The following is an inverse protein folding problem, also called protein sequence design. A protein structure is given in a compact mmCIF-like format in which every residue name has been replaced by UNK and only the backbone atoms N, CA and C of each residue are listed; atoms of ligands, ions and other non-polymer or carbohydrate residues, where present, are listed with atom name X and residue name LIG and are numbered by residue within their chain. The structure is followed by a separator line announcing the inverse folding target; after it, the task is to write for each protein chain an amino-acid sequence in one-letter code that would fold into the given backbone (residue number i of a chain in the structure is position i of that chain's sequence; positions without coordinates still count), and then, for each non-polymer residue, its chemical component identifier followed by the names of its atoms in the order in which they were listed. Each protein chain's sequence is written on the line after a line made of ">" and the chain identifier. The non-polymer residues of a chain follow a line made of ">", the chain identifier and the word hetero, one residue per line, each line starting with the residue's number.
data_IF_599351381816
#
_entry.id   IF_599351381816
#
_cell.length_a   1.000
_cell.length_b   1.000
_cell.length_c   1.000
_cell.angle_alpha   90.00
_cell.angle_beta   90.00
_cell.angle_gamma   90.00
#
_symmetry.space_group_name_H-M   'P 1'
#
loop_
_entity.id
_entity.type
_entity.pdbx_description
1 polymer ?
#
# COMPACT_ATOMS: atom_id res chain seq x y z
N UNK A 1 -2.58 -5.52 26.18
CA UNK A 1 -1.65 -5.89 25.33
C UNK A 1 -1.39 -4.56 24.64
N UNK A 2 -0.60 -4.30 23.95
CA UNK A 2 -0.34 -3.26 22.79
C UNK A 2 -1.02 -3.30 21.93
N UNK A 3 -1.91 -2.17 21.13
CA UNK A 3 -2.67 -1.92 20.41
C UNK A 3 -1.88 -1.44 19.09
N UNK A 4 -1.63 -2.70 18.60
CA UNK A 4 -0.07 -2.48 17.25
C UNK A 4 -1.07 -1.28 16.33
N UNK A 5 -0.16 -0.37 16.53
CA UNK A 5 -0.58 0.58 15.51
C UNK A 5 -0.54 0.29 13.61
N UNK A 6 -1.00 0.07 13.09
CA UNK A 6 -0.90 0.11 10.98
C UNK A 6 -0.43 1.71 11.08
N UNK A 7 0.77 2.02 10.55
CA UNK A 7 0.57 3.32 9.60
C UNK A 7 0.48 2.77 8.31
N UNK A 8 -0.17 3.42 7.58
CA UNK A 8 -0.82 2.73 5.94
C UNK A 8 0.05 4.46 5.25
N UNK A 9 0.51 4.26 4.15
CA UNK A 9 0.94 5.50 3.55
C UNK A 9 0.56 5.02 1.84
N UNK A 10 0.60 5.94 1.06
CA UNK A 10 0.92 5.63 -0.54
C UNK A 10 1.75 5.33 -1.00
N UNK A 11 2.09 4.48 -1.76
CA UNK A 11 2.98 4.17 -2.41
C UNK A 11 3.39 5.66 -3.75
N UNK A 12 4.56 5.64 -2.96
CA UNK A 12 5.59 6.74 -4.11
C UNK A 12 6.35 6.19 -5.27
N UNK A 13 6.61 4.83 -5.41
CA UNK A 13 7.29 4.22 -6.35
C UNK A 13 6.43 3.14 -7.22
N UNK A 14 5.15 2.89 -6.82
CA UNK A 14 4.00 2.03 -7.90
C UNK A 14 3.08 2.90 -7.78
N UNK A 15 3.11 3.44 -9.58
CA UNK A 15 1.70 3.97 -9.85
C UNK A 15 1.50 3.66 -11.14
N UNK A 16 0.72 2.64 -10.92
CA UNK A 16 -0.02 1.67 -12.00
C UNK A 16 -1.61 1.80 -12.04
N UNK A 17 -2.39 1.84 -13.10
CA UNK A 17 -3.34 2.02 -13.14
C UNK A 17 -4.32 0.71 -12.84
N UNK A 18 -3.67 -0.88 -13.48
CA UNK A 18 -4.00 -1.74 -13.08
C UNK A 18 -3.53 -2.42 -11.93
N UNK A 19 -3.40 -1.45 -10.32
CA UNK A 19 -2.53 -2.33 -9.27
C UNK A 19 -3.03 -3.61 -9.14
N UNK A 20 -1.52 -4.05 -9.45
CA UNK A 20 -1.66 -5.81 -9.15
C UNK A 20 -1.09 -5.83 -7.42
N UNK A 21 -1.76 -6.57 -6.98
CA UNK A 21 -1.66 -6.86 -5.14
C UNK A 21 -0.05 -6.64 -4.91
N UNK A 22 0.26 -8.43 -5.77
CA UNK A 22 1.91 -8.43 -5.88
C UNK A 22 2.53 -7.79 -5.93
N UNK A 23 2.50 -7.03 -6.87
CA UNK A 23 3.58 -5.62 -7.27
C UNK A 23 3.58 -4.85 -6.30
N UNK A 24 2.47 -4.07 -6.02
CA UNK A 24 2.19 -3.21 -4.78
C UNK A 24 2.97 -4.03 -3.59
N UNK A 25 2.55 -4.91 -3.33
CA UNK A 25 3.51 -5.22 -1.99
C UNK A 25 5.20 -5.08 -2.20
N UNK A 26 5.44 -5.95 -2.77
CA UNK A 26 6.65 -5.99 -3.52
C UNK A 26 7.52 -4.03 -3.58
N UNK A 27 6.93 -3.57 -4.09
CA UNK A 27 7.41 -2.26 -3.66
C UNK A 27 7.01 -1.28 -2.34
N UNK A 28 6.05 -1.84 -1.73
CA UNK A 28 5.78 -1.48 -0.61
C UNK A 28 7.24 -1.81 0.20
N UNK A 29 7.74 -3.29 0.40
CA UNK A 29 8.50 -3.71 0.95
C UNK A 29 10.07 -3.26 0.86
N UNK A 30 10.40 -2.49 -0.95
CA UNK A 30 11.23 -1.28 -1.05
C UNK A 30 10.79 -0.30 -0.49
N UNK A 31 10.04 -0.18 -0.20
CA UNK A 31 10.11 1.30 0.70
C UNK A 31 9.88 1.19 2.28
N UNK A 32 10.07 0.08 2.55
CA UNK A 32 10.13 0.10 4.16
C UNK A 32 9.09 -0.24 4.66
N UNK A 33 8.02 -0.48 4.29
CA UNK A 33 6.53 -1.32 4.96
C UNK A 33 6.66 -2.59 4.58
N UNK A 34 5.63 -3.31 5.23
CA UNK A 34 5.37 -5.06 5.45
C UNK A 34 4.42 -5.14 4.92
N UNK A 35 3.70 -4.48 4.18
CA UNK A 35 2.74 -4.99 3.82
C UNK A 35 2.49 -3.70 2.55
N UNK A 36 1.42 -4.69 1.61
CA UNK A 36 0.58 -3.41 0.52
C UNK A 36 -0.78 -3.76 0.01
N UNK A 37 -1.35 -2.83 -1.07
CA UNK A 37 -3.35 -3.58 -0.81
C UNK A 37 -3.54 -2.34 -1.90
N UNK A 38 -4.17 -2.39 -2.66
CA UNK A 38 -4.63 -1.74 -3.84
C UNK A 38 -6.10 -1.60 -3.33
N UNK A 39 -5.83 0.06 -3.62
CA UNK A 39 -7.42 0.58 -3.57
C UNK A 39 -8.01 1.50 -4.23
N UNK A 40 -9.32 1.32 -4.50
CA UNK A 40 -10.17 1.88 -5.77
C UNK A 40 -10.66 2.94 -5.47
N UNK A 41 -10.25 4.27 -6.39
CA UNK A 41 -10.66 5.36 -6.05
C UNK A 41 -12.18 5.03 -6.79
N UNK A 42 -13.61 5.55 -7.32
CA UNK A 42 -14.81 5.44 -7.71
C UNK A 42 -14.73 6.85 -9.00
N UNK A 43 -14.22 8.22 -8.48
CA UNK A 43 -14.11 8.70 -9.54
C UNK A 43 -12.91 9.86 -9.17
N UNK A 44 -11.97 10.08 -10.40
CA UNK A 44 -12.01 9.23 -11.58
C UNK A 44 -11.49 7.55 -11.06
N UNK A 45 -11.84 6.61 -11.78
CA UNK A 45 -11.67 5.40 -11.53
C UNK A 45 -9.94 5.23 -11.55
N UNK A 46 -9.44 4.96 -10.81
CA UNK A 46 -8.42 4.74 -10.58
C UNK A 46 -7.59 3.95 -9.19
N UNK A 47 -6.75 2.71 -9.77
CA UNK A 47 -6.24 2.24 -8.59
C UNK A 47 -4.80 2.44 -8.36
N UNK A 48 -4.66 2.74 -6.50
CA UNK A 48 -3.89 3.25 -5.75
C UNK A 48 -2.79 2.13 -5.40
N UNK A 49 -2.05 1.93 -5.07
CA UNK A 49 -1.41 1.28 -4.12
C UNK A 49 -0.94 2.08 -2.74
N UNK A 50 -1.68 1.07 -1.97
CA UNK A 50 -1.13 1.63 -0.31
C UNK A 50 -0.14 0.76 0.12
N UNK A 51 0.76 1.02 1.23
CA UNK A 51 2.01 0.64 2.22
C UNK A 51 0.74 0.53 3.63
N UNK A 52 0.74 -0.58 4.39
CA UNK A 52 1.24 -0.77 5.71
C UNK A 52 2.36 -1.30 5.96
N UNK A 53 2.48 -0.65 7.45
CA UNK A 53 3.89 -1.10 8.24
C UNK A 53 3.11 -1.46 10.13
N UNK A 54 3.11 -2.51 10.24
CA UNK A 54 2.78 -2.70 11.77
C UNK A 54 4.03 -1.83 12.68
N UNK A 55 3.35 -0.60 13.46
CA UNK A 55 4.85 -0.17 14.45
C UNK A 55 4.23 -0.64 15.72
N UNK A 56 5.23 -1.70 15.99
CA UNK A 56 4.91 -2.27 17.97
C UNK A 56 5.06 -0.88 18.49
#
# INVERSE_FOLDING_TARGET
>A
GSEAKTCTSYSRTYMSLLCKKDSCVEACHKEGFTNGFCFVFPEPIMLICFCEKIVE
#
